data_IF_150179590761
#
_entry.id   IF_150179590761
#
_cell.length_a   1.000
_cell.length_b   1.000
_cell.length_c   1.000
_cell.angle_alpha   90.00
_cell.angle_beta   90.00
_cell.angle_gamma   90.00
#
_symmetry.space_group_name_H-M   'P 1'
#
loop_
_entity.id
_entity.type
_entity.pdbx_description
1 polymer ?
#
# COMPACT_ATOMS: atom_id res chain seq x y z
N UNK A 1 22.31 -1.93 -6.60
CA UNK A 1 20.95 -3.27 -7.25
C UNK A 1 19.48 -2.64 -6.86
N UNK A 2 18.97 -2.39 -7.80
CA UNK A 2 17.00 -2.59 -6.60
C UNK A 2 15.97 -3.48 -7.00
N UNK A 3 15.99 -4.03 -6.18
CA UNK A 3 15.57 -5.45 -6.16
C UNK A 3 13.87 -5.94 -6.77
N UNK A 4 13.81 -6.44 -7.76
CA UNK A 4 12.58 -6.92 -8.04
C UNK A 4 11.67 -7.74 -7.29
N UNK A 5 10.24 -7.77 -7.64
CA UNK A 5 9.04 -8.85 -6.70
C UNK A 5 10.28 -10.46 -6.97
N UNK A 6 10.87 -10.42 -7.51
CA UNK A 6 11.51 -12.31 -7.63
C UNK A 6 12.33 -12.25 -6.66
N UNK A 7 13.25 -10.87 -6.03
CA UNK A 7 14.33 -11.37 -4.76
C UNK A 7 13.66 -11.44 -3.58
N UNK A 8 14.15 -11.72 -3.00
CA UNK A 8 13.96 -11.55 -1.48
C UNK A 8 14.20 -10.32 -0.81
N UNK A 9 13.83 -9.86 0.56
CA UNK A 9 13.94 -8.82 1.01
C UNK A 9 15.35 -9.19 1.72
N UNK A 10 15.60 -7.58 2.14
CA UNK A 10 17.41 -7.87 2.50
C UNK A 10 17.98 -8.01 1.25
N UNK A 11 18.26 -8.39 0.50
CA UNK A 11 19.22 -9.14 -0.89
C UNK A 11 20.51 -8.31 -1.05
N UNK A 12 20.33 -7.29 -0.09
CA UNK A 12 22.12 -6.64 -0.27
C UNK A 12 22.46 -6.75 1.01
N UNK A 13 21.79 -6.99 2.20
CA UNK A 13 22.50 -7.46 3.50
C UNK A 13 23.77 -7.91 3.82
N UNK A 14 23.69 -8.92 2.76
CA UNK A 14 25.19 -10.20 2.92
C UNK A 14 26.25 -9.04 2.77
N UNK A 15 26.41 -8.25 1.84
CA UNK A 15 27.55 -7.40 1.39
C UNK A 15 27.66 -6.51 2.12
N UNK A 16 26.69 -5.70 3.32
CA UNK A 16 27.22 -4.84 3.85
C UNK A 16 26.93 -5.62 5.27
N UNK A 17 26.91 -6.79 5.72
CA UNK A 17 27.68 -7.10 6.66
C UNK A 17 28.97 -8.16 6.50
N UNK A 18 29.39 -8.21 5.54
CA UNK A 18 30.36 -8.95 5.44
C UNK A 18 31.71 -7.48 4.94
N UNK A 19 30.99 -5.97 4.41
CA UNK A 19 32.06 -4.64 4.94
C UNK A 19 32.31 -4.22 6.07
N UNK A 20 31.32 -4.85 6.94
CA UNK A 20 30.83 -4.29 8.32
C UNK A 20 32.53 -4.85 9.25
N UNK A 21 32.70 -6.02 8.90
CA UNK A 21 34.05 -6.85 9.20
C UNK A 21 34.87 -6.30 8.93
N UNK A 22 35.38 -5.36 8.33
CA UNK A 22 36.55 -4.73 7.57
C UNK A 22 36.61 -3.16 7.79
N UNK A 23 35.66 -2.68 8.57
CA UNK A 23 35.54 -1.33 9.07
C UNK A 23 34.65 -0.74 10.32
N UNK A 24 35.63 0.40 10.53
CA UNK A 24 35.02 0.76 11.98
C UNK A 24 34.03 1.80 11.88
N UNK A 25 33.40 2.33 10.77
CA UNK A 25 32.78 3.19 10.05
C UNK A 25 31.17 2.67 10.14
N UNK A 26 29.85 2.87 10.70
CA UNK A 26 29.04 2.72 10.75
C UNK A 26 28.10 2.00 9.51
N UNK A 27 28.01 1.33 8.93
CA UNK A 27 27.41 0.36 8.08
C UNK A 27 26.18 0.76 7.43
N UNK A 28 25.72 1.19 6.41
CA UNK A 28 24.18 1.41 6.16
C UNK A 28 24.17 0.36 5.00
N UNK A 29 22.41 -0.31 5.03
CA UNK A 29 22.17 -0.99 3.60
C UNK A 29 20.75 -0.80 3.69
N UNK A 30 20.88 -0.92 2.44
CA UNK A 30 19.30 -0.88 1.28
C UNK A 30 19.42 -1.84 0.68
N UNK A 31 18.00 -2.34 0.49
CA UNK A 31 17.53 -3.73 -0.19
C UNK A 31 16.08 -4.20 -0.23
N UNK A 32 14.72 -3.88 -0.30
CA UNK A 32 13.47 -4.29 -0.38
C UNK A 32 13.25 -3.84 1.46
N UNK A 33 13.68 -3.21 2.21
CA UNK A 33 12.89 -3.35 3.67
C UNK A 33 11.41 -2.71 3.59
N UNK A 34 10.54 -3.13 3.86
CA UNK A 34 9.35 -2.81 3.99
C UNK A 34 8.86 -3.06 5.83
N UNK A 35 9.42 -4.38 6.07
CA UNK A 35 8.97 -4.91 7.53
C UNK A 35 9.72 -5.07 8.47
N UNK A 36 9.18 -3.98 9.62
CA UNK A 36 9.54 -2.91 10.74
C UNK A 36 10.27 -4.63 11.47
N UNK A 37 10.10 -5.47 11.96
CA UNK A 37 10.18 -6.45 12.18
C UNK A 37 11.55 -7.33 11.92
N UNK A 38 11.61 -7.67 10.82
CA UNK A 38 12.56 -7.99 9.73
C UNK A 38 13.93 -6.86 10.09
N UNK A 39 13.74 -5.23 9.97
CA UNK A 39 14.40 -4.14 10.15
C UNK A 39 15.10 -3.92 11.74
N UNK A 40 14.40 -4.38 12.85
CA UNK A 40 14.93 -4.62 14.34
C UNK A 40 15.13 -5.94 14.18
N UNK A 41 15.13 -6.57 13.73
CA UNK A 41 16.41 -7.97 13.74
C UNK A 41 17.25 -7.56 13.09
N UNK A 42 17.47 -7.33 12.13
CA UNK A 42 18.86 -7.07 11.53
C UNK A 42 19.56 -6.21 12.31
N UNK A 43 19.10 -4.98 12.76
CA UNK A 43 19.66 -4.12 13.78
C UNK A 43 20.36 -4.68 15.06
N UNK A 44 19.22 -5.10 15.46
CA UNK A 44 19.53 -5.74 16.72
C UNK A 44 20.92 -7.09 16.96
N UNK A 45 21.06 -7.70 15.51
CA UNK A 45 21.75 -8.57 15.49
C UNK A 45 23.16 -8.42 15.31
N UNK A 46 23.24 -6.76 15.17
CA UNK A 46 24.24 -6.00 14.72
C UNK A 46 24.83 -6.39 13.11
N UNK A 47 24.30 -6.77 12.55
CA UNK A 47 24.66 -7.24 11.40
C UNK A 47 24.71 -5.64 10.27
N UNK A 48 24.20 -4.76 10.44
CA UNK A 48 24.53 -3.66 9.79
C UNK A 48 24.00 -2.77 11.41
N UNK A 49 24.85 -1.32 10.92
CA UNK A 49 24.17 -0.14 12.07
C UNK A 49 22.78 0.94 11.33
N UNK A 50 22.75 0.75 10.41
CA UNK A 50 21.70 1.87 9.73
C UNK A 50 20.81 0.69 8.41
N UNK A 51 19.78 0.99 8.47
CA UNK A 51 18.70 0.42 7.18
C UNK A 51 18.05 1.71 6.57
N UNK A 52 18.29 1.67 5.27
CA UNK A 52 17.94 2.73 4.56
C UNK A 52 16.67 2.10 3.44
N UNK A 53 15.50 2.96 3.74
CA UNK A 53 14.10 2.88 3.06
C UNK A 53 13.73 3.45 1.98
N UNK A 54 14.00 3.30 0.86
CA UNK A 54 13.42 4.32 -0.17
C UNK A 54 12.07 3.85 -1.11
N UNK A 55 11.69 2.69 -1.85
CA UNK A 55 10.86 2.39 -2.41
C UNK A 55 9.56 2.07 -1.13
N UNK A 56 10.14 2.03 -0.13
CA UNK A 56 9.29 1.66 1.09
C UNK A 56 8.26 2.59 1.00
N UNK A 57 8.89 3.90 1.46
CA UNK A 57 8.32 5.40 1.66
C UNK A 57 7.62 6.06 0.52
N UNK A 58 7.80 5.48 -0.50
CA UNK A 58 7.25 5.64 -1.90
C UNK A 58 5.48 5.27 -1.82
N UNK A 59 5.96 4.04 -1.27
CA UNK A 59 4.60 2.66 -0.74
C UNK A 59 3.59 3.38 0.41
N UNK A 60 4.53 3.77 1.42
CA UNK A 60 3.87 4.17 2.34
C UNK A 60 4.79 5.41 3.00
N UNK A 61 4.54 6.27 3.11
CA UNK A 61 5.42 7.60 3.40
C UNK A 61 5.18 7.45 4.83
N UNK A 62 4.14 7.14 5.48
CA UNK A 62 3.98 7.48 6.96
C UNK A 62 4.50 5.71 8.18
N UNK A 63 5.76 4.93 7.31
CA UNK A 63 5.93 3.74 7.43
C UNK A 63 7.00 4.11 8.93
N UNK A 64 7.87 5.12 9.11
CA UNK A 64 8.55 5.05 10.56
C UNK A 64 7.02 5.44 11.57
N UNK A 65 6.42 6.20 11.13
CA UNK A 65 5.31 6.42 12.56
C UNK A 65 4.47 5.32 12.71
N UNK A 66 3.99 4.37 11.55
CA UNK A 66 3.25 3.65 11.83
C UNK A 66 4.16 2.29 12.72
N UNK A 67 5.67 2.04 12.36
CA UNK A 67 6.24 1.10 13.22
C UNK A 67 6.35 1.71 14.07
N UNK A 68 6.74 2.71 14.55
CA UNK A 68 6.81 3.38 15.74
C UNK A 68 5.46 3.42 17.09
N UNK A 69 4.30 3.33 16.37
CA UNK A 69 3.45 3.34 17.02
C UNK A 69 2.57 1.86 17.63
N UNK A 70 3.45 0.57 16.90
CA UNK A 70 2.84 -0.70 16.68
C UNK A 70 2.18 -1.20 15.81
N UNK A 71 1.46 -0.46 14.99
CA UNK A 71 0.56 -0.30 13.93
C UNK A 71 1.29 -0.75 12.85
N UNK A 72 2.28 -1.96 12.36
CA UNK A 72 3.09 -2.66 11.38
C UNK A 72 2.22 -3.38 10.35
N UNK A 73 0.92 -3.79 11.05
CA UNK A 73 -0.62 -4.57 10.00
C UNK A 73 -1.20 -3.31 8.92
N UNK A 74 -0.77 -1.58 9.17
CA UNK A 74 -1.32 -1.02 8.83
C UNK A 74 -0.37 -0.02 7.40
N UNK A 75 0.62 -0.73 7.81
CA UNK A 75 1.95 -0.63 6.66
C UNK A 75 1.44 -1.09 5.33
N UNK A 76 1.60 -0.52 4.39
CA UNK A 76 1.15 -0.84 2.87
C UNK A 76 3.04 -0.73 2.13
N UNK A 77 3.39 -2.27 1.97
CA UNK A 77 4.64 -2.81 1.49
C UNK A 77 4.94 -2.73 0.45
N UNK A 78 6.07 -1.92 -0.23
CA UNK A 78 6.18 -1.84 -1.76
C UNK A 78 6.03 -3.49 -2.62
N UNK A 79 5.54 -3.08 -3.50
CA UNK A 79 5.33 -4.64 -4.03
C UNK A 79 5.88 -4.62 -5.10
N UNK A 80 7.40 -3.89 -5.27
CA UNK A 80 8.50 -3.94 -6.17
C UNK A 80 7.98 -4.24 -7.62
N UNK A 81 6.96 -3.57 -7.86
CA UNK A 81 6.39 -4.04 -9.48
C UNK A 81 7.03 -2.82 -10.44
N UNK A 82 8.16 -2.11 -9.96
CA UNK A 82 9.01 -1.24 -10.59
C UNK A 82 7.29 0.27 -11.53
N UNK A 83 6.73 -0.02 -11.54
CA UNK A 83 5.47 1.49 -11.37
C UNK A 83 6.45 2.75 -10.88
N UNK A 84 7.04 2.77 -10.25
CA UNK A 84 7.60 4.46 -9.92
C UNK A 84 8.59 4.71 -10.68
N UNK A 85 9.60 3.54 -11.11
CA UNK A 85 10.76 3.84 -12.44
C UNK A 85 9.89 4.09 -13.06
N UNK A 86 9.38 3.01 -14.17
CA UNK A 86 9.00 3.73 -15.07
C UNK A 86 7.56 4.66 -15.28
N UNK A 87 7.18 4.97 -14.75
CA UNK A 87 6.17 6.32 -14.33
C UNK A 87 7.66 7.45 -14.82
N UNK A 88 8.27 7.28 -14.12
CA UNK A 88 9.54 8.31 -13.96
C UNK A 88 10.43 8.81 -15.29
N UNK A 89 10.53 7.02 -15.87
CA UNK A 89 11.59 7.24 -17.40
C UNK A 89 10.50 7.70 -18.22
N UNK A 90 8.93 7.40 -18.11
CA UNK A 90 8.20 8.36 -19.32
C UNK A 90 7.29 9.02 -19.37
N UNK A 91 7.19 9.69 -17.82
CA UNK A 91 6.36 11.25 -17.88
C UNK A 91 7.30 12.38 -16.99
N UNK A 92 8.78 11.53 -16.40
CA UNK A 92 9.01 12.24 -15.60
C UNK A 92 9.08 12.52 -13.96
N UNK A 93 7.52 12.14 -13.98
CA UNK A 93 7.19 12.06 -12.27
C UNK A 93 7.14 10.58 -11.96
N UNK A 94 7.40 10.99 -10.58
CA UNK A 94 7.08 9.15 -9.40
C UNK A 94 5.89 8.70 -9.32
N UNK A 95 5.45 7.80 -9.84
CA UNK A 95 4.29 7.47 -9.33
C UNK A 95 4.04 5.84 -8.40
N UNK A 96 3.12 5.02 -8.05
CA UNK A 96 3.08 4.56 -7.13
C UNK A 96 1.98 3.53 -7.64
N UNK A 97 1.86 2.10 -7.12
CA UNK A 97 0.64 1.27 -8.19
C UNK A 97 -0.47 1.15 -6.84
N UNK A 98 0.27 1.23 -5.57
CA UNK A 98 -0.63 1.16 -4.13
C UNK A 98 -0.88 2.52 -3.21
N UNK A 99 0.22 3.59 -3.84
CA UNK A 99 -0.05 5.07 -2.96
C UNK A 99 -0.57 6.13 -4.50
N UNK A 100 -2.10 6.01 -4.06
CA UNK A 100 -2.37 6.96 -5.30
C UNK A 100 -2.36 8.94 -5.45
N UNK A 101 -1.37 9.25 -3.81
CA UNK A 101 -0.98 10.51 -3.60
C UNK A 101 0.03 11.13 -4.18
N UNK A 102 1.12 10.21 -4.24
CA UNK A 102 2.14 10.32 -4.72
C UNK A 102 2.62 11.18 -5.64
N UNK A 103 3.48 12.31 -5.64
CA UNK A 103 3.02 13.62 -6.62
C UNK A 103 2.33 14.20 -6.54
N UNK A 104 0.70 13.95 -5.15
CA UNK A 104 -0.09 14.96 -5.34
C UNK A 104 -0.16 15.61 -3.93
N UNK A 105 0.98 15.47 -3.25
CA UNK A 105 0.93 15.57 -1.50
C UNK A 105 0.49 16.99 -1.23
N UNK A 106 0.86 17.90 -2.17
CA UNK A 106 0.28 18.83 -1.72
C UNK A 106 -1.17 19.76 -2.38
N UNK A 107 -1.51 19.27 -2.98
CA UNK A 107 -3.10 19.11 -3.79
C UNK A 107 -3.83 18.52 -2.44
N UNK A 108 -3.54 16.89 -1.67
CA UNK A 108 -4.30 16.68 -1.18
C UNK A 108 -4.60 17.40 0.10
N UNK A 109 -3.41 18.58 0.50
CA UNK A 109 -3.39 19.41 1.80
C UNK A 109 -4.10 20.71 1.66
N UNK A 110 -4.72 20.88 0.16
CA UNK A 110 -5.39 22.12 0.12
C UNK A 110 -7.12 21.22 -0.28
N UNK A 111 -7.23 20.27 0.14
CA UNK A 111 -8.54 19.23 0.03
C UNK A 111 -9.44 20.54 0.70
N UNK A 112 -10.55 21.09 -0.09
CA UNK A 112 -11.20 20.96 0.62
C UNK A 112 -12.66 20.20 0.73
N UNK A 113 -13.29 20.19 2.28
CA UNK A 113 -14.02 19.68 2.49
C UNK A 113 -15.70 20.09 1.66
N UNK A 114 -16.58 18.87 1.30
CA UNK A 114 -16.94 18.82 0.80
C UNK A 114 -18.27 19.58 1.47
N UNK A 115 -18.91 20.71 0.68
CA UNK A 115 -19.74 21.39 1.13
C UNK A 115 -20.90 20.96 1.81
N UNK A 116 -21.55 19.45 1.21
CA UNK A 116 -22.71 18.87 1.50
C UNK A 116 -22.36 17.31 2.23
N UNK A 117 -22.78 16.49 2.96
CA UNK A 117 -22.73 15.13 2.56
C UNK A 117 -23.31 14.76 2.23
N UNK A 118 -23.16 13.85 1.35
CA UNK A 118 -23.97 13.04 0.42
C UNK A 118 -23.68 11.03 1.14
N UNK A 119 -25.14 10.64 0.30
CA UNK A 119 -25.27 9.24 0.28
C UNK A 119 -24.35 9.08 -1.16
N UNK A 120 -22.92 8.19 -1.67
CA UNK A 120 -22.92 7.80 -2.42
C UNK A 120 -22.87 6.53 -2.76
N UNK A 121 -23.00 5.74 -3.83
CA UNK A 121 -23.23 4.24 -4.04
C UNK A 121 -21.57 4.29 -5.20
N UNK A 122 -20.98 3.42 -4.95
CA UNK A 122 -19.79 3.11 -5.54
C UNK A 122 -19.86 1.62 -6.22
N UNK A 123 -19.72 1.09 -7.37
CA UNK A 123 -20.43 0.05 -7.91
C UNK A 123 -19.32 -0.63 -8.67
N UNK A 124 -18.62 -1.54 -7.64
CA UNK A 124 -17.64 -2.69 -7.88
C UNK A 124 -16.40 -2.42 -6.92
N UNK A 125 -16.21 -3.65 -5.98
CA UNK A 125 -15.47 -3.93 -5.17
C UNK A 125 -13.90 -4.18 -5.67
N UNK A 126 -13.26 -3.37 -6.98
CA UNK A 126 -11.84 -3.95 -7.11
C UNK A 126 -11.19 -2.71 -6.31
N UNK A 127 -9.68 -2.50 -6.69
CA UNK A 127 -9.38 -1.81 -6.16
C UNK A 127 -9.37 -0.10 -6.09
N UNK A 128 -9.91 0.25 -7.14
CA UNK A 128 -10.83 1.60 -7.69
C UNK A 128 -11.31 1.49 -6.84
N UNK A 129 -12.71 0.82 -6.82
CA UNK A 129 -13.62 0.63 -5.79
C UNK A 129 -13.76 1.22 -4.81
N UNK A 130 -12.72 0.29 -4.36
CA UNK A 130 -11.94 0.48 -2.47
C UNK A 130 -11.67 1.49 -2.24
N UNK A 131 -10.72 1.96 -3.19
CA UNK A 131 -10.26 3.55 -2.96
C UNK A 131 -11.41 4.52 -2.61
N UNK A 132 -11.77 4.77 -3.63
CA UNK A 132 -13.17 5.73 -4.07
C UNK A 132 -13.79 5.43 -2.90
N UNK A 133 -13.90 4.45 -2.25
CA UNK A 133 -15.25 4.23 -1.53
C UNK A 133 -14.72 4.50 0.10
N UNK A 134 -13.37 4.65 0.16
CA UNK A 134 -12.15 5.01 0.98
C UNK A 134 -11.98 6.80 1.61
N UNK A 135 -12.10 6.81 0.15
CA UNK A 135 -11.74 8.76 -0.30
C UNK A 135 -13.17 9.13 0.28
N UNK A 136 -14.64 8.82 0.22
CA UNK A 136 -15.68 9.49 0.09
C UNK A 136 -15.91 9.40 1.10
N UNK A 137 -15.86 8.32 2.05
CA UNK A 137 -15.59 7.77 3.86
C UNK A 137 -15.12 9.17 4.26
N UNK A 138 -13.68 9.22 3.93
CA UNK A 138 -12.91 10.02 4.62
C UNK A 138 -13.46 11.85 4.23
N UNK A 139 -14.29 11.97 3.35
CA UNK A 139 -14.62 13.20 3.34
C UNK A 139 -15.76 13.46 3.83
N UNK A 140 -16.14 12.55 4.50
CA UNK A 140 -17.74 12.70 5.40
C UNK A 140 -18.57 11.96 4.74
N UNK A 141 -18.96 11.52 3.55
CA UNK A 141 -20.05 11.04 3.08
C UNK A 141 -20.71 9.68 3.73
N UNK A 142 -21.36 9.28 3.55
CA UNK A 142 -22.11 7.56 3.55
C UNK A 142 -22.53 6.98 2.53
N UNK A 143 -21.22 5.99 2.19
CA UNK A 143 -20.93 4.92 1.23
C UNK A 143 -21.87 3.51 1.46
N UNK A 144 -22.52 3.27 -0.37
CA UNK A 144 -22.75 1.85 -0.14
C UNK A 144 -21.98 1.36 -1.31
N UNK A 145 -21.08 0.53 -0.92
CA UNK A 145 -20.46 -0.07 -2.24
C UNK A 145 -20.94 -1.19 -2.85
N UNK A 146 -21.14 -1.65 -3.76
CA UNK A 146 -22.00 -2.60 -4.29
C UNK A 146 -20.91 -3.71 -4.98
N UNK A 147 -21.20 -4.92 -4.97
CA UNK A 147 -19.76 -5.95 -5.65
C UNK A 147 -20.31 -6.92 -5.76
N UNK A 148 -20.79 -7.59 -6.93
CA UNK A 148 -21.51 -8.73 -7.62
C UNK A 148 -20.94 -10.20 -7.15
N UNK A 149 -19.48 -10.02 -6.87
CA UNK A 149 -19.04 -11.36 -6.38
C UNK A 149 -18.76 -11.00 -4.80
N UNK A 150 -18.54 -12.25 -4.47
CA UNK A 150 -18.71 -12.82 -2.83
C UNK A 150 -17.35 -12.53 -2.02
N UNK A 151 -16.54 -11.43 -2.53
CA UNK A 151 -15.04 -11.12 -2.24
C UNK A 151 -15.16 -9.59 -2.56
N UNK A 152 -14.40 -9.07 -2.28
CA UNK A 152 -13.67 -7.31 -2.75
C UNK A 152 -12.26 -7.85 -3.10
N UNK A 153 -11.54 -6.99 -3.91
CA UNK A 153 -10.44 -7.17 -4.69
C UNK A 153 -10.45 -7.24 -6.50
N UNK A 154 -11.46 -7.58 -6.86
CA UNK A 154 -11.80 -7.39 -8.56
C UNK A 154 -11.33 -8.14 -9.58
N UNK A 155 -10.25 -7.98 -10.21
CA UNK A 155 -9.74 -8.82 -11.61
C UNK A 155 -8.49 -9.08 -10.04
N UNK A 156 -7.45 -7.75 -9.44
CA UNK A 156 -6.44 -8.82 -9.39
C UNK A 156 -6.58 -9.76 -8.30
N UNK A 157 -7.67 -10.81 -8.19
CA UNK A 157 -7.76 -12.08 -7.61
C UNK A 157 -6.91 -13.03 -7.91
N UNK A 158 -7.30 -13.08 -9.19
CA UNK A 158 -6.86 -13.39 -10.44
C UNK A 158 -4.81 -14.15 -9.75
N UNK A 159 -4.33 -12.98 -9.25
CA UNK A 159 -3.23 -13.10 -8.73
C UNK A 159 -2.49 -13.62 -7.70
N UNK A 160 -3.65 -14.18 -7.01
CA UNK A 160 -3.69 -14.75 -5.68
C UNK A 160 -3.30 -16.14 -5.24
N UNK A 161 -2.73 -16.94 -5.81
CA UNK A 161 -2.00 -17.95 -6.10
C UNK A 161 -0.86 -17.99 -6.64
N UNK A 162 -0.21 -16.58 -6.75
CA UNK A 162 1.27 -16.51 -7.66
C UNK A 162 2.35 -16.08 -6.43
N UNK A 163 3.23 -17.12 -6.19
CA UNK A 163 4.15 -16.98 -5.02
C UNK A 163 4.55 -15.27 -4.71
N UNK A 164 5.37 -14.98 -5.92
CA UNK A 164 6.26 -13.92 -5.72
C UNK A 164 5.63 -12.59 -6.03
N UNK A 165 4.02 -12.90 -5.77
CA UNK A 165 3.37 -11.63 -5.67
C UNK A 165 2.27 -11.25 -4.42
N UNK A 166 2.96 -12.29 -3.27
CA UNK A 166 2.23 -12.53 -1.94
C UNK A 166 1.90 -10.72 -1.23
N UNK A 167 3.12 -9.70 -1.51
CA UNK A 167 2.88 -8.84 -0.90
C UNK A 167 1.43 -8.06 -1.86
N UNK A 168 1.36 -8.17 -2.78
CA UNK A 168 -0.28 -8.01 -4.07
C UNK A 168 -1.19 -8.53 -2.78
N UNK A 169 -0.89 -9.39 -2.65
CA UNK A 169 -2.23 -9.99 -1.70
C UNK A 169 -2.62 -9.17 -0.41
N UNK A 170 -1.52 -9.38 0.37
CA UNK A 170 -1.64 -8.85 1.80
C UNK A 170 -2.21 -7.62 1.28
N UNK A 171 -1.76 -6.49 0.57
CA UNK A 171 -2.43 -5.46 0.26
C UNK A 171 -3.85 -5.71 0.24
N UNK A 172 -4.35 -6.53 -1.16
CA UNK A 172 -5.93 -6.51 -1.25
C UNK A 172 -6.50 -6.78 0.45
N UNK A 173 -5.89 -7.65 0.41
CA UNK A 173 -6.52 -7.97 1.99
C UNK A 173 -7.15 -7.08 2.97
N UNK A 174 -5.48 -6.28 3.50
CA UNK A 174 -5.69 -5.10 3.74
C UNK A 174 -6.38 -4.25 3.45
N UNK A 175 -6.93 -3.74 2.45
CA UNK A 175 -7.95 -2.83 1.79
C UNK A 175 -8.97 -3.06 1.73
N UNK A 176 -9.80 -4.33 1.62
CA UNK A 176 -10.67 -4.85 2.19
C UNK A 176 -11.05 -5.25 3.32
N UNK A 177 -10.24 -5.42 4.20
CA UNK A 177 -10.47 -5.05 5.92
C UNK A 177 -10.76 -3.45 5.99
N UNK A 178 -9.72 -2.72 5.01
CA UNK A 178 -10.02 -1.10 5.95
C UNK A 178 -11.96 -0.66 5.29
N UNK A 179 -11.91 -1.04 4.45
CA UNK A 179 -13.17 -0.98 3.39
C UNK A 179 -14.33 -1.30 4.77
N UNK A 180 -14.16 -2.90 5.10
CA UNK A 180 -15.18 -3.43 6.14
C UNK A 180 -14.98 -3.03 7.40
N UNK A 181 -14.48 -2.35 7.98
CA UNK A 181 -14.24 -1.70 9.17
C UNK A 181 -14.62 -0.63 8.94
N UNK A 182 -14.91 0.15 7.67
CA UNK A 182 -14.94 1.68 8.17
C UNK A 182 -16.34 2.10 7.89
N UNK A 183 -16.90 2.69 9.61
CA UNK A 183 -18.30 2.57 9.67
C UNK A 183 -19.34 3.12 8.83
N UNK A 184 -18.58 4.22 7.87
CA UNK A 184 -19.28 5.40 6.64
C UNK A 184 -19.48 4.16 5.08
N UNK A 185 -18.86 2.93 5.37
CA UNK A 185 -19.10 2.10 4.23
C UNK A 185 -20.13 0.76 4.55
N UNK A 186 -20.98 1.34 3.82
CA UNK A 186 -21.67 -0.10 3.77
C UNK A 186 -21.40 -0.75 2.59
N UNK A 187 -21.31 -2.20 2.68
CA UNK A 187 -20.31 -3.12 1.56
C UNK A 187 -21.86 -4.23 1.61
N UNK A 188 -21.85 -4.41 -0.11
CA UNK A 188 -23.03 -5.37 -0.39
C UNK A 188 -22.15 -6.46 -1.31
N UNK A 189 -21.97 -7.39 -0.89
CA UNK A 189 -21.47 -8.93 -1.29
C UNK A 189 -22.33 -9.10 -2.37
N UNK A 190 -22.15 -10.17 -3.56
CA UNK A 190 -23.21 -10.53 -4.45
C UNK A 190 -24.30 -10.05 -4.67
N UNK A 191 -23.95 -8.59 -4.54
CA UNK A 191 -24.98 -7.74 -5.51
C UNK A 191 -24.88 -6.93 -6.62
N UNK A 192 -25.26 -7.38 -7.96
CA UNK A 192 -25.09 -6.95 -9.08
C UNK A 192 -25.89 -5.42 -8.90
N UNK A 193 -25.22 -4.13 -9.52
CA UNK A 193 -25.42 -2.80 -9.75
C UNK A 193 -26.60 -2.98 -10.76
N UNK A 194 -27.64 -2.64 -10.51
CA UNK A 194 -29.00 -2.19 -11.44
C UNK A 194 -29.28 -0.81 -11.49
N UNK A 195 -29.75 -0.40 -12.49
CA UNK A 195 -29.92 1.04 -12.34
C UNK A 195 -31.15 1.67 -11.61
N UNK A 196 -32.01 0.60 -11.12
CA UNK A 196 -33.37 0.43 -10.22
C UNK A 196 -32.86 0.66 -8.38
N UNK A 197 -31.90 -0.28 -8.54
CA UNK A 197 -31.42 -0.65 -7.48
C UNK A 197 -30.53 0.62 -6.60
N UNK A 198 -29.60 1.31 -7.92
CA UNK A 198 -29.17 2.97 -7.96
C UNK A 198 -29.73 3.88 -7.34
N UNK A 199 -30.77 3.97 -8.17
CA UNK A 199 -32.30 5.17 -8.02
C UNK A 199 -32.96 4.91 -6.79
N UNK A 200 -32.97 3.85 -5.93
CA UNK A 200 -33.61 3.73 -4.91
C UNK A 200 -32.57 3.99 -3.66
#
# INVERSE_FOLDING_TARGET
MHPSMFLPDGVNMRFAAEIKKHVKTPVATVGAFSDPAMMDKVLADGTVDVIEIARGLIADPDLPNKARAGRDCDINECLRCYTCFSQLITTGQYGCAINPIIGRELENKYDIPPTRKCKVVVIGGGIGGMEAALDCAKRGHKVILLEKSAKLGGVLLIEDGVSFKSKLKQYLEKQAARVMNTPAIEVRLNTEATAELVSS
#
